data_IF_895574804276
#
_entry.id   IF_895574804276
#
_cell.length_a   1.000
_cell.length_b   1.000
_cell.length_c   1.000
_cell.angle_alpha   90.00
_cell.angle_beta   90.00
_cell.angle_gamma   90.00
#
_symmetry.space_group_name_H-M   'P 1'
#
loop_
_entity.id
_entity.type
_entity.pdbx_description
1 polymer ?
#
# COMPACT_ATOMS: atom_id res chain seq x y z
N UNK A 1 1.13 3.88 -36.32
CA UNK A 1 0.14 3.82 -35.41
C UNK A 1 0.58 4.45 -34.02
N UNK A 2 -0.78 5.27 -33.72
CA UNK A 2 -0.21 6.48 -32.38
C UNK A 2 0.90 5.83 -31.22
N UNK A 3 1.72 5.99 -30.97
CA UNK A 3 2.86 5.73 -29.26
C UNK A 3 2.09 6.15 -28.23
N UNK A 4 0.96 7.13 -27.65
CA UNK A 4 0.47 7.67 -27.22
C UNK A 4 -0.42 6.96 -26.44
N UNK A 5 -0.18 6.38 -24.85
CA UNK A 5 -0.52 5.62 -24.06
C UNK A 5 -1.40 6.62 -23.32
N UNK A 6 -2.25 5.85 -22.37
CA UNK A 6 -2.69 6.96 -21.14
C UNK A 6 -2.54 5.71 -19.61
N UNK A 7 -2.11 6.17 -18.64
CA UNK A 7 -1.56 5.80 -17.53
C UNK A 7 -2.86 6.42 -16.58
N UNK A 8 -3.99 5.95 -15.51
CA UNK A 8 -4.99 6.15 -15.20
C UNK A 8 -3.82 5.52 -13.63
N UNK A 9 -4.03 6.75 -13.02
CA UNK A 9 -3.02 6.63 -11.03
C UNK A 9 -1.14 6.77 -10.82
N UNK A 10 -1.40 7.57 -10.53
CA UNK A 10 0.11 8.11 -10.14
C UNK A 10 1.02 7.34 -8.93
N UNK A 11 0.25 6.13 -8.21
CA UNK A 11 0.69 5.15 -7.70
C UNK A 11 1.64 4.24 -7.79
N UNK A 12 2.37 3.00 -7.75
CA UNK A 12 3.42 2.25 -7.80
C UNK A 12 3.27 1.92 -9.29
N UNK A 13 1.75 1.23 -9.53
CA UNK A 13 1.69 0.33 -10.60
C UNK A 13 2.07 1.32 -11.95
N UNK A 14 1.33 2.48 -11.76
CA UNK A 14 1.17 3.67 -12.95
C UNK A 14 2.89 3.94 -13.14
N UNK A 15 3.29 4.50 -12.34
CA UNK A 15 5.14 5.21 -12.08
C UNK A 15 5.58 4.28 -12.62
N UNK A 16 5.62 2.49 -12.29
CA UNK A 16 6.35 1.92 -13.10
C UNK A 16 6.37 1.91 -14.42
N UNK A 17 5.04 1.40 -14.81
CA UNK A 17 4.54 1.24 -16.51
C UNK A 17 4.97 2.70 -17.31
N UNK A 18 4.51 3.82 -16.77
CA UNK A 18 4.66 4.81 -17.12
C UNK A 18 6.38 5.29 -17.56
N UNK A 19 7.16 4.63 -16.64
CA UNK A 19 8.63 4.80 -16.38
C UNK A 19 9.09 4.24 -17.56
N UNK A 20 8.62 2.53 -17.71
CA UNK A 20 9.54 1.37 -18.61
C UNK A 20 8.79 2.10 -20.07
N UNK A 21 7.94 2.17 -19.79
CA UNK A 21 7.26 2.61 -21.56
C UNK A 21 8.24 3.77 -21.76
N UNK A 22 8.09 4.87 -21.34
CA UNK A 22 8.65 5.89 -21.80
C UNK A 22 10.10 6.30 -22.39
N UNK A 23 10.70 4.88 -21.40
CA UNK A 23 12.71 4.50 -21.59
C UNK A 23 12.57 3.85 -23.30
N UNK A 24 10.73 3.36 -23.56
CA UNK A 24 11.19 3.01 -24.98
C UNK A 24 10.47 3.76 -25.65
N UNK A 25 10.45 4.81 -25.44
CA UNK A 25 9.99 5.85 -27.24
C UNK A 25 8.42 5.82 -26.90
N UNK A 26 7.71 5.69 -26.01
CA UNK A 26 6.37 6.15 -25.61
C UNK A 26 6.26 7.23 -25.48
N UNK A 27 4.62 7.82 -25.96
CA UNK A 27 4.42 9.22 -25.10
C UNK A 27 3.63 8.48 -24.31
N UNK A 28 3.54 9.11 -22.94
CA UNK A 28 2.83 8.68 -21.60
C UNK A 28 2.28 10.47 -21.09
N UNK A 29 0.68 9.89 -21.33
CA UNK A 29 0.06 10.79 -20.82
C UNK A 29 -0.61 10.01 -18.95
N UNK A 30 -0.30 10.62 -17.94
CA UNK A 30 -0.36 9.73 -16.64
C UNK A 30 -1.66 11.06 -16.23
N UNK A 31 -3.22 10.25 -15.66
CA UNK A 31 -3.76 11.23 -14.90
C UNK A 31 -4.06 10.80 -13.30
N UNK A 32 -4.32 11.21 -12.32
CA UNK A 32 -4.79 10.88 -10.96
C UNK A 32 -5.98 11.64 -10.35
N UNK A 33 -6.84 11.00 -10.11
CA UNK A 33 -7.59 12.11 -9.38
C UNK A 33 -7.55 13.18 -8.27
N UNK A 34 -6.42 12.70 -8.22
CA UNK A 34 -5.53 13.06 -6.17
C UNK A 34 -5.06 14.32 -6.90
N UNK A 35 -4.65 15.20 -5.73
CA UNK A 35 -4.08 16.15 -6.24
C UNK A 35 -2.45 16.58 -6.21
N UNK A 36 -2.21 14.89 -6.06
CA UNK A 36 -0.70 14.38 -5.88
C UNK A 36 -0.25 13.07 -6.40
N UNK A 37 1.08 13.24 -6.72
CA UNK A 37 1.40 12.06 -7.35
C UNK A 37 1.62 11.07 -6.02
N UNK A 38 2.32 9.86 -6.07
CA UNK A 38 3.28 8.60 -5.33
C UNK A 38 1.72 7.81 -4.80
N UNK A 39 0.76 8.20 -5.25
CA UNK A 39 -0.58 7.24 -4.67
C UNK A 39 -0.80 7.25 -3.44
N UNK A 40 -0.89 6.21 -2.80
CA UNK A 40 -0.82 5.82 -1.19
C UNK A 40 0.52 5.69 -0.44
N UNK A 41 1.81 5.99 -1.65
CA UNK A 41 2.86 5.83 -0.82
C UNK A 41 3.25 7.37 -0.59
N UNK A 42 2.38 8.24 -0.88
CA UNK A 42 2.34 9.67 -0.74
C UNK A 42 2.91 9.70 0.70
N UNK A 43 4.11 10.97 0.78
CA UNK A 43 4.52 11.15 2.35
C UNK A 43 4.95 12.64 1.65
N UNK A 44 4.99 13.32 3.17
CA UNK A 44 5.46 14.81 3.49
C UNK A 44 5.76 15.61 4.57
N UNK A 45 6.67 16.54 4.56
CA UNK A 45 6.96 17.21 5.76
C UNK A 45 5.92 18.16 5.96
N UNK A 46 5.42 17.52 7.53
CA UNK A 46 4.65 18.17 8.50
C UNK A 46 4.98 19.60 9.11
N UNK A 47 3.96 20.41 9.88
CA UNK A 47 4.35 22.07 10.06
C UNK A 47 5.75 21.91 11.35
N UNK A 48 6.02 20.39 11.61
CA UNK A 48 7.51 20.44 12.63
C UNK A 48 8.49 19.99 11.90
N UNK A 49 8.43 19.57 10.75
CA UNK A 49 9.38 19.11 9.69
C UNK A 49 9.51 18.02 9.88
N UNK A 50 8.35 16.95 10.08
CA UNK A 50 9.04 15.26 10.47
C UNK A 50 7.89 14.60 9.19
N UNK A 51 8.49 13.78 8.22
CA UNK A 51 8.19 13.07 7.24
C UNK A 51 7.17 11.86 7.58
N UNK A 52 5.74 12.44 7.45
CA UNK A 52 4.62 12.10 7.58
C UNK A 52 3.88 11.01 6.38
N UNK A 53 3.58 10.10 6.20
CA UNK A 53 3.01 9.28 5.10
C UNK A 53 1.48 9.85 5.76
N UNK A 54 1.03 10.43 4.29
CA UNK A 54 -0.96 10.35 4.33
C UNK A 54 -1.58 9.24 4.45
N UNK A 55 -1.11 8.17 4.10
CA UNK A 55 -2.27 7.15 3.79
C UNK A 55 -1.45 5.84 4.42
N UNK A 56 -0.87 5.89 5.91
CA UNK A 56 -0.63 5.09 7.28
C UNK A 56 1.06 4.66 6.37
N UNK A 57 2.02 3.33 7.02
CA UNK A 57 2.88 3.52 6.96
C UNK A 57 3.25 2.43 5.63
N UNK A 58 3.95 2.78 4.83
CA UNK A 58 4.40 2.40 3.95
C UNK A 58 6.10 2.12 3.85
N UNK A 59 6.40 0.85 4.07
CA UNK A 59 7.50 -0.07 4.85
C UNK A 59 8.61 -0.67 3.76
N UNK A 60 9.27 -0.14 3.00
CA UNK A 60 9.71 -1.23 1.72
C UNK A 60 10.84 -2.45 2.74
N UNK A 61 10.34 -3.44 1.87
CA UNK A 61 11.22 -4.75 2.41
C UNK A 61 11.07 -5.63 0.60
N UNK A 62 12.25 -6.67 0.61
CA UNK A 62 11.90 -7.59 -0.41
C UNK A 62 13.08 -8.05 -0.68
N UNK A 63 12.75 -9.76 -1.20
CA UNK A 63 13.84 -10.35 -2.05
C UNK A 63 14.51 -10.35 -3.22
N UNK A 64 13.11 -9.39 -3.75
CA UNK A 64 13.12 -9.54 -5.03
C UNK A 64 14.09 -8.24 -5.46
N UNK A 65 15.97 -8.73 -6.06
CA UNK A 65 16.44 -7.79 -6.43
C UNK A 65 16.22 -6.68 -7.46
N UNK A 66 15.69 -7.46 -8.58
CA UNK A 66 15.39 -6.63 -9.73
C UNK A 66 14.45 -5.84 -9.41
N UNK A 67 13.61 -5.72 -8.54
CA UNK A 67 12.53 -4.90 -8.05
C UNK A 67 13.36 -3.47 -7.29
N UNK A 68 14.05 -3.99 -6.17
CA UNK A 68 15.20 -3.44 -5.00
C UNK A 68 16.39 -2.38 -6.60
N UNK A 69 16.62 -2.84 -7.53
CA UNK A 69 17.61 -2.23 -8.27
C UNK A 69 16.56 -1.22 -9.19
N UNK A 70 15.95 -1.35 -9.36
CA UNK A 70 14.72 -0.89 -10.59
C UNK A 70 14.52 0.71 -9.54
N UNK A 71 14.16 0.13 -8.22
CA UNK A 71 14.26 1.86 -7.32
C UNK A 71 15.05 2.47 -7.09
N UNK A 72 16.23 1.72 -7.21
CA UNK A 72 17.22 2.06 -6.34
C UNK A 72 18.10 2.84 -7.98
N UNK A 73 17.56 3.29 -8.71
CA UNK A 73 17.93 4.00 -9.80
C UNK A 73 17.13 5.82 -9.31
N UNK A 74 16.21 5.63 -8.44
CA UNK A 74 15.46 7.10 -8.46
C UNK A 74 15.63 7.30 -6.90
N UNK A 75 16.18 6.80 -5.95
CA UNK A 75 16.21 7.01 -4.34
C UNK A 75 17.84 6.38 -4.04
N UNK A 76 18.39 7.33 -2.82
CA UNK A 76 19.26 6.46 -1.97
C UNK A 76 18.70 5.83 -1.13
N UNK A 77 18.94 5.09 -0.43
CA UNK A 77 18.25 4.49 0.59
C UNK A 77 18.83 4.17 1.87
N UNK A 78 18.46 4.37 3.39
CA UNK A 78 18.49 4.38 4.36
C UNK A 78 18.26 2.99 4.80
N UNK A 79 19.01 1.98 5.74
CA UNK A 79 18.43 0.78 6.02
C UNK A 79 17.63 0.94 7.39
N UNK A 80 16.64 -0.11 6.94
CA UNK A 80 15.68 -0.30 8.48
C UNK A 80 15.19 -1.35 8.45
N UNK A 81 15.28 -1.53 9.59
CA UNK A 81 14.71 -3.44 9.95
C UNK A 81 13.38 -3.17 10.95
N UNK A 82 12.16 -3.30 10.53
CA UNK A 82 11.07 -3.20 10.97
C UNK A 82 10.85 -3.22 12.13
N UNK A 83 10.04 -3.09 12.88
CA UNK A 83 9.59 -3.85 14.69
C UNK A 83 8.55 -3.17 15.10
N UNK A 84 7.69 -4.20 15.52
CA UNK A 84 6.16 -4.11 16.00
C UNK A 84 5.73 -4.32 17.23
N UNK A 85 5.27 -3.34 18.15
CA UNK A 85 4.65 -3.91 19.09
C UNK A 85 3.27 -3.95 19.32
N UNK A 86 2.94 -4.63 20.03
CA UNK A 86 0.98 -4.41 20.85
C UNK A 86 1.51 -4.16 21.85
N UNK A 87 0.06 -3.10 22.14
CA UNK A 87 -0.16 -2.77 23.35
C UNK A 87 -1.24 -3.99 24.55
N UNK A 88 -1.06 -4.17 25.45
CA UNK A 88 -2.15 -5.05 26.23
C UNK A 88 -2.39 -4.01 27.34
N UNK A 89 -4.14 -4.62 27.59
CA UNK A 89 -4.49 -3.88 28.19
C UNK A 89 -3.79 -3.35 30.12
N UNK A 90 -2.66 -3.80 30.37
CA UNK A 90 -2.25 -3.59 31.28
C UNK A 90 -1.28 -2.30 30.84
N UNK A 91 -1.35 -1.96 29.51
CA UNK A 91 -0.23 -0.59 29.15
C UNK A 91 0.86 -1.38 28.70
N UNK A 92 1.33 -2.87 28.75
CA UNK A 92 2.57 -2.98 28.64
C UNK A 92 2.68 -3.65 27.12
N UNK A 93 3.85 -3.06 26.43
CA UNK A 93 4.07 -3.36 25.22
C UNK A 93 5.15 -4.94 24.90
N UNK A 94 4.13 -6.00 24.00
CA UNK A 94 4.91 -7.37 23.59
C UNK A 94 5.51 -6.87 22.17
N UNK A 95 6.25 -7.91 22.04
CA UNK A 95 6.80 -8.28 20.37
C UNK A 95 5.75 -8.06 19.43
N UNK A 96 5.37 -8.16 18.29
CA UNK A 96 5.14 -8.49 17.18
C UNK A 96 5.56 -8.40 15.44
N UNK A 97 5.74 -9.73 14.70
CA UNK A 97 4.96 -10.90 15.19
C UNK A 97 4.73 -11.49 16.24
N UNK A 98 3.75 -12.24 16.90
CA UNK A 98 4.22 -13.12 18.16
C UNK A 98 5.24 -13.99 17.95
N UNK A 99 5.83 -13.88 19.20
CA UNK A 99 7.49 -14.87 19.22
C UNK A 99 7.01 -15.48 21.06
N UNK A 100 8.44 -16.46 21.06
CA UNK A 100 8.11 -16.97 22.61
C UNK A 100 7.82 -16.18 23.63
N UNK A 101 8.87 -14.92 23.54
CA UNK A 101 8.54 -13.74 24.85
C UNK A 101 6.98 -13.20 24.87
N UNK A 102 6.80 -12.75 23.71
CA UNK A 102 4.74 -12.64 23.57
C UNK A 102 4.28 -13.90 24.12
N UNK A 103 4.43 -15.22 23.55
CA UNK A 103 3.64 -16.31 24.46
C UNK A 103 3.65 -16.76 25.61
N UNK A 104 5.08 -16.49 26.17
CA UNK A 104 5.09 -16.60 27.45
C UNK A 104 4.22 -15.78 29.00
N UNK A 105 4.16 -14.13 28.36
CA UNK A 105 3.72 -13.33 28.86
C UNK A 105 1.83 -13.06 28.59
N UNK A 106 1.43 -13.85 27.58
CA UNK A 106 -0.21 -13.79 27.20
C UNK A 106 -0.57 -15.41 27.80
N UNK A 107 0.13 -16.29 27.14
CA UNK A 107 -0.56 -18.02 27.13
C UNK A 107 -0.77 -17.86 25.67
N UNK A 108 -0.12 -19.10 24.88
CA UNK A 108 -0.19 -19.62 23.68
C UNK A 108 -1.26 -19.57 23.07
N UNK A 109 -2.64 -20.23 24.30
CA UNK A 109 -4.19 -20.78 24.01
C UNK A 109 -4.80 -19.33 23.93
N UNK A 110 -4.54 -17.82 24.62
CA UNK A 110 -4.62 -16.50 24.35
C UNK A 110 -4.29 -15.72 22.81
N UNK A 111 -3.51 -16.40 22.00
CA UNK A 111 -2.67 -15.71 21.26
C UNK A 111 -3.75 -15.56 20.05
N UNK A 112 -4.46 -15.87 19.45
CA UNK A 112 -5.54 -15.86 18.42
C UNK A 112 -6.68 -14.68 19.05
N UNK A 113 -7.06 -14.45 20.12
CA UNK A 113 -8.04 -13.81 20.73
C UNK A 113 -7.68 -12.62 21.18
N UNK A 114 -6.23 -12.72 21.17
CA UNK A 114 -5.68 -11.43 21.88
C UNK A 114 -5.32 -10.96 20.87
N UNK A 115 -4.53 -11.03 20.30
CA UNK A 115 -3.81 -10.33 18.61
C UNK A 115 -4.40 -10.45 17.55
N UNK A 116 -4.96 -11.79 16.75
CA UNK A 116 -5.50 -11.61 15.34
C UNK A 116 -7.03 -11.94 14.97
N UNK A 117 -7.80 -12.28 16.49
CA UNK A 117 -9.25 -12.08 16.44
C UNK A 117 -9.30 -10.45 16.85
N UNK A 118 -9.14 -9.67 16.92
CA UNK A 118 -9.33 -7.90 17.44
C UNK A 118 -9.20 -7.59 15.92
N UNK A 119 -7.66 -7.64 15.67
CA UNK A 119 -7.26 -6.68 14.71
C UNK A 119 -7.88 -7.27 13.46
N UNK A 120 -8.27 -8.59 13.05
CA UNK A 120 -8.66 -8.72 11.84
C UNK A 120 -10.37 -8.22 11.67
N UNK A 121 -10.50 -8.71 12.50
CA UNK A 121 -12.26 -8.11 13.05
C UNK A 121 -12.63 -6.78 12.61
N UNK A 122 -11.71 -6.09 13.43
CA UNK A 122 -11.63 -4.57 12.81
C UNK A 122 -11.27 -3.97 11.59
N UNK A 123 -10.01 -4.64 10.73
CA UNK A 123 -9.29 -3.95 9.58
C UNK A 123 -10.56 -4.97 8.23
N UNK A 124 -10.95 -6.11 8.33
CA UNK A 124 -11.36 -6.83 7.58
C UNK A 124 -13.35 -6.35 7.35
N UNK A 125 -13.70 -6.07 8.74
CA UNK A 125 -15.21 -5.42 9.03
C UNK A 125 -15.99 -7.00 8.98
N UNK A 126 -15.64 -8.03 9.06
CA UNK A 126 -15.90 -9.97 9.04
C UNK A 126 -15.23 -10.72 10.03
N UNK A 127 -16.11 -11.70 10.79
CA UNK A 127 -15.85 -12.45 12.09
C UNK A 127 -14.59 -13.49 11.28
N UNK A 128 -13.59 -13.89 11.70
CA UNK A 128 -12.27 -14.11 11.75
C UNK A 128 -12.91 -15.29 10.68
N UNK A 129 -13.86 -16.63 11.03
CA UNK A 129 -13.87 -17.28 10.49
C UNK A 129 -14.36 -16.89 8.80
N UNK A 130 -14.96 -15.82 8.98
CA UNK A 130 -15.49 -15.36 7.59
C UNK A 130 -14.28 -14.99 6.47
N UNK A 131 -13.23 -14.60 7.14
CA UNK A 131 -12.07 -13.72 6.26
C UNK A 131 -10.89 -15.40 5.41
N UNK A 132 -10.62 -14.74 4.38
CA UNK A 132 -9.99 -15.99 3.86
C UNK A 132 -8.53 -16.34 4.58
N UNK A 133 -8.21 -17.70 4.82
CA UNK A 133 -6.92 -18.07 5.51
C UNK A 133 -6.04 -17.46 4.92
N UNK A 134 -5.43 -16.47 3.77
CA UNK A 134 -4.47 -16.47 2.87
C UNK A 134 -4.30 -14.91 3.66
N UNK A 135 -5.21 -14.42 4.44
CA UNK A 135 -5.20 -13.20 4.78
C UNK A 135 -4.12 -13.26 6.46
N UNK A 136 -5.45 -13.74 7.22
CA UNK A 136 -4.91 -14.38 8.37
C UNK A 136 -3.62 -15.09 8.65
N UNK A 137 -2.86 -15.78 7.63
CA UNK A 137 -1.70 -16.74 7.95
C UNK A 137 -0.52 -15.86 7.33
N UNK A 138 -0.83 -14.40 6.71
CA UNK A 138 0.46 -13.53 6.59
C UNK A 138 1.20 -12.92 7.85
N UNK A 139 0.51 -12.81 8.87
CA UNK A 139 1.74 -12.70 9.93
C UNK A 139 1.67 -14.02 10.53
N UNK A 140 2.96 -14.58 10.56
CA UNK A 140 3.50 -15.54 11.40
C UNK A 140 3.40 -15.86 13.06
N UNK A 141 2.97 -16.53 13.95
CA UNK A 141 3.02 -17.05 14.81
C UNK A 141 4.49 -17.94 15.22
N UNK A 142 5.25 -16.95 15.54
CA UNK A 142 6.89 -18.06 16.05
C UNK A 142 7.32 -18.71 16.88
N UNK A 143 8.22 -19.41 16.79
CA UNK A 143 8.64 -20.28 17.92
C UNK A 143 10.38 -20.07 18.39
N UNK A 144 10.49 -19.00 18.20
CA UNK A 144 12.17 -17.94 18.34
C UNK A 144 11.67 -16.76 18.96
N UNK A 145 12.73 -16.12 19.42
CA UNK A 145 13.03 -14.70 20.13
C UNK A 145 12.77 -13.64 19.11
N UNK A 146 12.86 -13.68 17.69
CA UNK A 146 13.16 -12.91 16.66
C UNK A 146 12.42 -11.69 17.06
N UNK A 147 12.71 -10.46 16.73
CA UNK A 147 12.11 -9.37 17.00
C UNK A 147 11.48 -8.20 15.71
N UNK A 148 12.42 -8.86 14.45
CA UNK A 148 12.40 -8.27 13.29
C UNK A 148 11.07 -8.86 12.67
N UNK A 149 9.70 -7.73 11.69
CA UNK A 149 8.75 -7.77 11.55
C UNK A 149 9.13 -8.81 10.31
N UNK A 150 9.75 -8.32 9.44
CA UNK A 150 10.50 -9.13 8.52
C UNK A 150 11.80 -9.49 7.79
N UNK A 151 11.92 -10.83 9.05
CA UNK A 151 13.46 -11.30 9.50
C UNK A 151 14.18 -12.06 8.66
N UNK A 152 13.69 -12.14 6.90
CA UNK A 152 13.90 -13.43 5.88
C UNK A 152 14.03 -12.33 4.82
N UNK A 153 13.75 -10.81 5.03
CA UNK A 153 13.90 -10.01 3.44
C UNK A 153 15.36 -9.56 3.06
N UNK A 154 15.93 -9.59 2.29
CA UNK A 154 17.70 -9.25 2.28
C UNK A 154 17.83 -7.63 2.32
N UNK A 155 16.62 -6.61 1.79
CA UNK A 155 16.53 -5.48 1.68
C UNK A 155 15.41 -5.20 2.32
N UNK A 156 15.86 -4.20 3.32
CA UNK A 156 14.94 -3.72 4.17
C UNK A 156 15.32 -2.19 4.35
N UNK A 157 14.26 -0.91 3.60
CA UNK A 157 14.82 0.19 3.52
C UNK A 157 13.56 1.43 3.56
N UNK A 158 14.19 2.40 3.88
CA UNK A 158 13.49 3.69 3.57
C UNK A 158 13.80 4.51 2.52
N UNK A 159 13.55 5.12 1.22
CA UNK A 159 14.27 5.72 0.54
C UNK A 159 14.26 7.02 1.86
N UNK A 160 15.90 7.56 1.29
CA UNK A 160 16.25 8.84 2.15
C UNK A 160 15.36 9.78 1.92
N UNK A 161 15.33 10.36 0.86
CA UNK A 161 14.07 11.81 0.97
C UNK A 161 12.71 11.70 1.10
N UNK A 162 12.36 10.48 1.09
CA UNK A 162 11.16 9.95 1.37
C UNK A 162 10.32 9.35 -0.02
N UNK A 163 9.41 8.74 -0.06
CA UNK A 163 8.81 7.82 -1.45
C UNK A 163 8.08 9.21 -2.32
N UNK A 164 7.52 11.01 -1.82
CA UNK A 164 7.11 11.68 -3.08
C UNK A 164 8.35 11.89 -3.85
N UNK A 165 9.35 11.87 -3.29
CA UNK A 165 10.73 12.42 -3.90
C UNK A 165 11.36 11.33 -5.08
N UNK A 166 10.93 9.86 -5.01
CA UNK A 166 11.75 9.15 -5.36
C UNK A 166 10.86 8.85 -6.99
N UNK A 167 9.09 9.16 -6.32
CA UNK A 167 8.45 9.55 -7.51
C UNK A 167 8.36 10.38 -8.48
N UNK A 168 9.07 11.41 -8.23
CA UNK A 168 9.17 13.12 -8.70
C UNK A 168 10.80 12.35 -9.53
N UNK A 169 11.61 12.26 -9.24
CA UNK A 169 12.57 11.22 -9.79
C UNK A 169 12.23 10.12 -11.19
N UNK A 170 11.25 9.27 -10.58
CA UNK A 170 10.73 8.44 -11.63
C UNK A 170 9.71 8.92 -12.57
N UNK A 171 9.02 9.93 -12.98
CA UNK A 171 8.04 10.35 -13.49
C UNK A 171 8.77 11.51 -14.43
N UNK A 172 10.06 11.88 -13.84
CA UNK A 172 10.86 12.79 -14.70
C UNK A 172 11.36 12.37 -15.61
N UNK A 173 10.49 12.23 -17.13
CA UNK A 173 11.12 12.06 -18.34
C UNK A 173 10.07 12.97 -19.13
N UNK A 174 11.31 12.85 -20.57
CA UNK A 174 10.71 14.26 -21.16
C UNK A 174 9.55 13.83 -22.12
N UNK A 175 8.75 12.27 -21.94
CA UNK A 175 7.96 12.04 -22.99
C UNK A 175 6.93 11.16 -21.72
N UNK A 176 6.72 11.98 -20.47
CA UNK A 176 5.70 11.70 -19.52
C UNK A 176 5.33 12.87 -19.03
N UNK A 177 3.89 12.93 -19.26
CA UNK A 177 3.31 14.32 -18.71
C UNK A 177 2.22 13.64 -17.89
N UNK A 178 2.01 14.46 -16.58
CA UNK A 178 1.46 14.03 -15.20
C UNK A 178 0.15 15.20 -15.12
N UNK A 179 -1.32 14.58 -15.38
CA UNK A 179 -1.99 15.53 -15.00
C UNK A 179 -2.82 15.08 -13.52
N UNK A 180 -2.63 15.89 -12.29
CA UNK A 180 -3.46 15.38 -11.26
C UNK A 180 -4.76 16.12 -10.86
N UNK A 181 -5.29 15.76 -10.25
CA UNK A 181 -6.71 16.28 -10.26
C UNK A 181 -7.80 16.09 -11.50
N UNK A 182 -7.33 14.91 -11.69
CA UNK A 182 -8.42 14.79 -13.14
C UNK A 182 -8.72 13.29 -13.09
N UNK A 183 -9.77 12.74 -13.44
CA UNK A 183 -10.66 11.96 -13.17
C UNK A 183 -11.07 11.38 -14.46
N UNK A 184 -10.81 10.31 -14.59
CA UNK A 184 -10.58 9.02 -15.77
C UNK A 184 -12.12 9.00 -16.32
N UNK A 185 -12.50 9.01 -17.39
CA UNK A 185 -13.65 9.27 -18.14
C UNK A 185 -13.52 8.75 -19.49
N UNK A 186 -13.98 7.35 -19.67
CA UNK A 186 -14.30 6.48 -20.69
C UNK A 186 -13.84 6.82 -22.02
N UNK A 187 -14.65 8.04 -22.70
CA UNK A 187 -14.01 8.99 -23.48
C UNK A 187 -12.76 9.12 -23.99
N UNK A 188 -11.97 9.25 -22.92
CA UNK A 188 -10.80 9.24 -23.21
C UNK A 188 -9.65 8.38 -23.99
N UNK A 189 -10.07 7.00 -23.45
CA UNK A 189 -9.66 5.78 -24.48
C UNK A 189 -9.15 5.91 -26.22
N UNK A 190 -10.20 6.69 -26.88
CA UNK A 190 -10.67 6.61 -27.82
C UNK A 190 -8.97 7.54 -28.37
N UNK A 191 -8.46 8.64 -27.67
CA UNK A 191 -7.08 9.18 -28.06
C UNK A 191 -6.31 8.58 -27.87
N UNK A 192 -5.90 7.17 -27.13
CA UNK A 192 -4.67 6.64 -27.39
C UNK A 192 -4.72 5.44 -27.57
N UNK A 193 -3.58 4.96 -28.35
CA UNK A 193 -3.36 3.64 -28.33
C UNK A 193 -3.55 2.31 -27.71
N UNK A 194 -3.14 2.50 -25.83
CA UNK A 194 -3.52 1.70 -25.01
C UNK A 194 -3.64 2.43 -24.00
N UNK A 195 -4.41 2.05 -22.86
CA UNK A 195 -4.89 2.30 -21.51
C UNK A 195 -4.25 1.25 -20.07
N UNK A 196 -3.49 1.59 -19.59
CA UNK A 196 -3.12 1.09 -18.34
C UNK A 196 -3.90 2.04 -17.28
N UNK A 197 -4.99 0.80 -16.63
CA UNK A 197 -5.85 1.71 -15.89
C UNK A 197 -5.86 0.80 -14.51
N UNK A 198 -5.68 1.35 -13.09
CA UNK A 198 -5.32 1.26 -12.10
C UNK A 198 -7.02 1.58 -11.16
N UNK A 199 -8.09 1.69 -11.55
CA UNK A 199 -9.55 2.16 -10.86
C UNK A 199 -9.78 1.35 -10.54
N UNK A 200 -10.30 0.81 -9.66
CA UNK A 200 -11.46 -0.42 -9.14
C UNK A 200 -12.26 -0.78 -10.52
N UNK A 201 -12.29 -2.05 -10.93
CA UNK A 201 -12.73 -2.60 -11.98
C UNK A 201 -14.45 -2.22 -12.16
N UNK A 202 -14.91 -2.34 -11.12
CA UNK A 202 -16.26 -2.66 -11.07
C UNK A 202 -16.75 -1.13 -11.48
N UNK A 203 -16.02 -0.03 -10.48
CA UNK A 203 -16.37 1.10 -11.25
C UNK A 203 -15.80 1.50 -12.53
N UNK A 204 -14.76 1.09 -13.63
CA UNK A 204 -14.89 1.51 -14.86
C UNK A 204 -15.83 0.50 -15.38
N UNK A 205 -16.45 -0.43 -14.98
CA UNK A 205 -17.97 -1.01 -15.86
C UNK A 205 -18.88 -0.13 -15.11
N UNK A 206 -19.12 0.62 -14.71
CA UNK A 206 -20.26 1.61 -14.25
C UNK A 206 -20.95 0.42 -13.30
N UNK A 207 -20.32 -0.13 -12.59
CA UNK A 207 -20.80 -1.52 -11.10
C UNK A 207 -22.34 -2.18 -11.62
N UNK A 208 -21.96 -2.13 -13.04
CA UNK A 208 -22.96 -3.25 -14.03
C UNK A 208 -23.41 -4.70 -13.28
N UNK A 209 -22.55 -5.86 -12.55
CA UNK A 209 -22.39 -6.59 -11.70
C UNK A 209 -22.46 -6.63 -10.57
N UNK A 210 -22.97 -5.36 -9.97
CA UNK A 210 -22.83 -5.12 -8.26
C UNK A 210 -20.96 -4.63 -7.91
N UNK A 211 -21.40 -3.82 -6.66
CA UNK A 211 -20.10 -3.10 -6.12
C UNK A 211 -18.98 -4.48 -5.58
N UNK A 212 -17.78 -4.52 -6.14
CA UNK A 212 -16.67 -5.23 -5.04
C UNK A 212 -16.75 -4.12 -3.83
N UNK A 213 -16.44 -5.45 -2.91
CA UNK A 213 -16.25 -5.25 -1.28
C UNK A 213 -14.80 -4.20 -1.11
N UNK A 214 -14.51 -3.16 -0.77
CA UNK A 214 -13.51 -2.63 -0.56
C UNK A 214 -13.30 -2.08 1.27
N UNK A 215 -12.14 -2.40 2.10
CA UNK A 215 -11.62 -1.77 3.35
C UNK A 215 -11.42 -0.60 2.58
N UNK A 216 -11.34 0.49 3.89
CA UNK A 216 -10.92 1.81 3.93
C UNK A 216 -10.50 1.99 5.66
N UNK A 217 -9.12 2.93 5.07
CA UNK A 217 -8.68 3.47 6.31
C UNK A 217 -8.70 4.86 6.76
N UNK A 218 -9.22 5.47 7.75
CA UNK A 218 -9.52 6.89 8.36
C UNK A 218 -7.30 7.47 8.82
N UNK A 219 -7.67 8.08 8.41
CA UNK A 219 -5.87 8.39 9.28
C UNK A 219 -6.13 10.05 10.11
N UNK A 220 -5.99 9.68 11.33
CA UNK A 220 -5.78 10.72 12.46
C UNK A 220 -4.60 11.00 12.53
N UNK A 221 -3.88 11.99 12.03
CA UNK A 221 -3.19 12.69 12.26
C UNK A 221 -2.60 13.69 13.58
N UNK A 222 -1.58 13.41 14.00
CA UNK A 222 -1.57 14.21 15.43
C UNK A 222 -0.06 14.62 15.92
N UNK A 223 -0.30 15.80 16.40
CA UNK A 223 1.55 16.01 16.86
C UNK A 223 1.13 16.52 17.60
N UNK A 224 2.34 16.30 18.40
CA UNK A 224 2.56 16.23 20.22
C UNK A 224 3.78 16.88 20.59
N UNK A 225 3.62 17.76 21.51
CA UNK A 225 5.00 18.71 22.22
C UNK A 225 6.02 17.82 22.98
N UNK A 226 5.84 16.74 22.75
CA UNK A 226 7.08 15.85 23.36
C UNK A 226 8.04 15.15 22.35
N UNK A 227 9.27 14.48 22.54
CA UNK A 227 10.47 14.52 21.64
C UNK A 227 10.10 12.94 20.98
N UNK A 228 9.27 11.92 22.03
CA UNK A 228 9.18 11.00 21.61
C UNK A 228 7.88 9.99 22.80
N UNK A 229 7.25 8.72 22.42
CA UNK A 229 6.37 8.37 22.82
C UNK A 229 6.83 6.60 23.05
N UNK A 230 6.92 5.95 21.94
CA UNK A 230 7.06 4.60 21.27
C UNK A 230 8.56 4.48 21.46
N UNK A 231 9.11 3.49 21.40
CA UNK A 231 10.09 2.75 21.39
C UNK A 231 10.62 1.94 20.14
N UNK A 232 9.55 2.01 18.96
CA UNK A 232 9.03 1.84 17.66
C UNK A 232 8.38 2.14 17.23
N UNK A 233 8.25 1.80 16.13
CA UNK A 233 7.59 3.12 14.60
C UNK A 233 5.97 2.49 14.82
N UNK A 234 5.43 1.56 15.03
CA UNK A 234 4.30 0.88 14.51
C UNK A 234 3.85 0.54 16.08
N UNK A 235 2.98 0.70 16.53
CA UNK A 235 2.09 -0.05 18.15
C UNK A 235 0.76 -0.75 17.71
N UNK A 236 0.36 -1.96 17.50
CA UNK A 236 -0.81 -2.48 17.34
C UNK A 236 -1.75 -2.30 18.43
N UNK A 237 -2.56 -2.15 18.41
CA UNK A 237 -3.92 -2.24 19.41
C UNK A 237 -4.75 -3.68 19.62
N UNK A 238 -4.49 -4.24 21.09
CA UNK A 238 -5.50 -5.36 21.17
C UNK A 238 -6.90 -5.16 21.80
N UNK A 239 -7.00 -4.15 22.23
CA UNK A 239 -8.49 -3.71 22.28
C UNK A 239 -9.73 -3.17 21.80
N UNK A 240 -10.61 -3.02 22.30
CA UNK A 240 -12.04 -3.35 21.13
C UNK A 240 -12.25 -1.82 20.62
N UNK A 241 -11.28 -0.93 21.05
CA UNK A 241 -11.49 0.50 20.45
C UNK A 241 -11.10 0.67 18.92
N UNK A 242 -11.65 1.80 18.17
CA UNK A 242 -11.64 2.11 16.90
C UNK A 242 -10.40 1.50 16.25
N UNK A 243 -9.36 1.42 16.50
CA UNK A 243 -7.94 1.80 16.02
C UNK A 243 -7.37 0.29 16.10
N UNK A 244 -6.73 0.28 15.09
CA UNK A 244 -5.88 -0.90 14.95
C UNK A 244 -4.76 -1.03 15.17
N UNK A 245 -4.26 0.02 15.20
CA UNK A 245 -2.75 0.73 15.75
C UNK A 245 -2.31 2.29 15.47
N UNK A 246 -1.14 2.38 15.75
CA UNK A 246 -0.52 3.92 16.00
C UNK A 246 0.73 3.81 15.36
N UNK A 247 0.88 4.77 14.67
CA UNK A 247 2.57 5.02 14.06
C UNK A 247 3.23 6.06 14.42
N UNK A 248 4.12 6.01 15.01
CA UNK A 248 4.99 7.27 15.67
C UNK A 248 6.13 7.45 14.23
N UNK A 249 5.83 8.60 13.52
CA UNK A 249 6.94 8.42 12.33
C UNK A 249 8.42 9.28 12.78
N UNK A 250 8.71 9.74 13.76
CA UNK A 250 9.84 9.85 14.27
C UNK A 250 11.05 8.42 14.56
N UNK A 251 10.42 7.30 14.17
CA UNK A 251 11.02 6.20 15.05
C UNK A 251 11.39 5.64 13.35
N UNK A 252 11.05 6.24 12.66
CA UNK A 252 11.63 5.42 10.93
C UNK A 252 12.85 6.58 10.45
N UNK A 253 14.09 6.09 9.80
CA UNK A 253 15.25 6.59 10.23
C UNK A 253 15.57 7.81 8.77
N UNK A 254 14.87 7.71 8.14
CA UNK A 254 14.73 9.17 6.95
C UNK A 254 13.90 9.56 7.45
N UNK A 255 13.53 10.31 8.50
CA UNK A 255 12.24 11.41 9.44
C UNK A 255 13.19 12.14 9.67
N UNK A 256 13.46 13.63 9.91
CA UNK A 256 14.08 14.15 10.45
C UNK A 256 13.80 14.42 12.01
N UNK A 257 14.33 14.73 13.06
CA UNK A 257 14.30 14.32 14.16
C UNK A 257 14.09 15.67 15.08
N UNK A 258 12.77 15.94 15.21
CA UNK A 258 12.49 17.38 15.96
C UNK A 258 12.79 17.28 17.34
N UNK A 259 13.18 17.90 18.19
CA UNK A 259 13.39 17.49 19.76
C UNK A 259 12.33 18.13 20.24
N UNK A 260 11.28 18.96 19.65
CA UNK A 260 10.08 19.09 20.92
C UNK A 260 9.08 18.43 20.45
N UNK A 261 8.80 17.95 19.53
CA UNK A 261 7.48 16.94 18.97
C UNK A 261 7.97 15.97 18.32
N UNK A 262 6.71 14.91 18.38
CA UNK A 262 6.51 13.79 17.66
C UNK A 262 5.10 14.23 16.90
N UNK A 263 5.06 12.85 15.79
CA UNK A 263 4.06 12.82 15.22
C UNK A 263 3.04 11.52 15.09
N UNK A 264 2.40 11.58 15.31
CA UNK A 264 1.49 10.07 15.16
C UNK A 264 0.42 10.02 14.28
N UNK A 265 0.42 9.04 13.52
CA UNK A 265 -0.90 8.23 13.19
C UNK A 265 -1.58 7.40 13.88
N UNK A 266 -2.99 7.50 14.11
CA UNK A 266 -4.04 6.61 14.47
C UNK A 266 -4.64 6.15 13.31
N UNK A 267 -4.57 4.65 12.94
CA UNK A 267 -5.46 4.22 11.56
C UNK A 267 -6.78 3.61 11.98
N UNK A 268 -7.96 4.01 11.45
CA UNK A 268 -9.42 3.67 12.45
C UNK A 268 -10.04 2.90 10.86
N UNK A 269 -10.21 1.58 10.79
CA UNK A 269 -10.56 0.77 9.70
C UNK A 269 -11.89 1.06 9.38
N UNK A 270 -12.53 1.50 7.98
CA UNK A 270 -13.77 1.52 8.07
C UNK A 270 -14.34 1.05 6.62
N UNK A 271 -15.98 1.04 6.81
CA UNK A 271 -16.16 0.61 4.99
C UNK A 271 -15.70 1.96 3.99
N UNK A 272 -15.16 1.91 2.75
CA UNK A 272 -15.06 2.71 1.52
C UNK A 272 -16.14 3.59 1.58
N UNK A 273 -17.51 3.00 1.71
CA UNK A 273 -18.75 4.05 1.67
C UNK A 273 -18.86 5.01 2.63
N UNK A 274 -17.81 4.99 3.65
CA UNK A 274 -17.81 5.30 5.03
C UNK A 274 -16.87 6.64 5.38
N UNK A 275 -16.05 6.47 4.03
CA UNK A 275 -14.90 7.53 3.40
C UNK A 275 -14.69 7.99 2.15
N UNK A 276 -15.58 8.66 1.73
CA UNK A 276 -15.38 9.38 0.84
C UNK A 276 -15.34 8.44 -0.64
N UNK A 277 -15.69 6.84 -0.47
CA UNK A 277 -15.45 5.70 -1.25
C UNK A 277 -14.01 5.59 -1.70
N UNK A 278 -13.05 6.30 -0.69
CA UNK A 278 -11.92 5.77 -0.78
C UNK A 278 -11.62 4.30 -0.50
N UNK A 279 -10.82 3.95 -1.18
CA UNK A 279 -10.85 2.39 -1.32
C UNK A 279 -9.37 1.94 -1.39
N UNK A 280 -9.14 1.50 -0.46
CA UNK A 280 -7.52 0.43 -0.22
C UNK A 280 -6.81 -0.75 -0.09
N UNK A 281 -7.98 -1.38 0.20
CA UNK A 281 -8.12 -3.13 -0.09
C UNK A 281 -9.21 -3.84 0.05
N UNK A 282 -8.84 -4.56 -1.34
CA UNK A 282 -10.30 -5.75 -1.60
C UNK A 282 -10.27 -6.69 -0.47
N UNK A 283 -11.78 -7.00 -0.21
CA UNK A 283 -11.82 -8.08 0.70
C UNK A 283 -11.72 -9.21 0.37
N UNK A 284 -11.15 -10.20 0.76
CA UNK A 284 -11.09 -11.71 0.81
C UNK A 284 -11.79 -11.93 1.54
N UNK A 285 -13.24 -13.20 1.17
CA UNK A 285 -13.82 -13.85 1.97
C UNK A 285 -13.73 -14.72 2.02
N UNK A 286 -13.73 -15.95 2.90
CA UNK A 286 -13.48 -17.23 2.76
C UNK A 286 -14.65 -18.17 1.87
N UNK A 287 -15.26 -17.67 1.42
CA UNK A 287 -16.73 -18.29 0.44
C UNK A 287 -16.13 -18.12 -0.71
N UNK A 288 -15.29 -16.89 -1.02
CA UNK A 288 -14.82 -16.75 -2.68
C UNK A 288 -15.77 -15.94 -3.26
N UNK A 289 -16.51 -15.54 -2.96
CA UNK A 289 -17.82 -14.88 -3.71
C UNK A 289 -17.07 -13.33 -4.42
N UNK A 290 -16.60 -13.00 -3.37
CA UNK A 290 -15.52 -11.44 -4.34
C UNK A 290 -14.62 -11.80 -5.36
N UNK A 291 -14.43 -13.17 -5.14
CA UNK A 291 -13.13 -13.24 -6.17
C UNK A 291 -14.19 -13.78 -7.38
N UNK A 292 -14.85 -14.44 -7.21
CA UNK A 292 -16.43 -14.67 -8.92
C UNK A 292 -16.99 -13.42 -9.23
N UNK A 293 -17.31 -12.58 -8.12
CA UNK A 293 -17.49 -11.33 -8.43
C UNK A 293 -16.62 -10.44 -9.69
N UNK A 294 -15.15 -10.54 -9.07
CA UNK A 294 -14.22 -10.37 -9.69
C UNK A 294 -13.65 -10.75 -10.95
N UNK A 295 -14.13 -11.73 -11.03
CA UNK A 295 -13.41 -12.80 -12.33
C UNK A 295 -14.81 -12.14 -13.37
N UNK A 296 -15.93 -11.82 -13.17
CA UNK A 296 -16.94 -12.03 -13.92
C UNK A 296 -16.67 -10.38 -14.55
N UNK A 297 -16.22 -9.71 -13.44
CA UNK A 297 -15.84 -8.25 -14.39
C UNK A 297 -14.64 -8.57 -15.23
N UNK A 298 -14.01 -9.14 -14.75
CA UNK A 298 -12.58 -9.28 -15.90
C UNK A 298 -12.78 -10.04 -16.90
N UNK A 299 -13.74 -11.29 -16.99
CA UNK A 299 -14.33 -11.60 -18.40
C UNK A 299 -14.69 -10.70 -19.44
N UNK A 300 -15.27 -9.22 -18.79
CA UNK A 300 -15.51 -8.45 -19.80
C UNK A 300 -14.78 -7.83 -20.73
N UNK A 301 -14.08 -8.24 -20.59
CA UNK A 301 -12.53 -7.66 -21.06
C UNK A 301 -12.27 -6.56 -22.30
N UNK A 302 -11.60 -5.40 -21.98
CA UNK A 302 -11.50 -4.72 -23.26
C UNK A 302 -9.91 -4.72 -24.04
N UNK A 303 -10.09 -4.76 -24.97
CA UNK A 303 -8.24 -5.41 -25.35
C UNK A 303 -7.62 -3.93 -25.74
N UNK A 304 -8.35 -2.45 -25.40
CA UNK A 304 -7.87 -1.53 -25.20
C UNK A 304 -7.02 -0.93 -23.52
N UNK A 305 -7.62 -1.59 -22.82
CA UNK A 305 -7.18 -1.75 -21.58
C UNK A 305 -6.77 -2.62 -20.54
N UNK A 306 -5.54 -2.29 -19.92
CA UNK A 306 -5.42 -3.15 -19.17
C UNK A 306 -5.24 -3.02 -17.85
N UNK A 307 -6.08 -3.59 -16.39
CA UNK A 307 -6.30 -3.05 -15.20
C UNK A 307 -5.22 -3.86 -14.43
N UNK A 308 -4.30 -2.34 -13.60
CA UNK A 308 -3.25 -2.98 -13.19
C UNK A 308 -3.77 -2.19 -11.35
N UNK A 309 -2.36 -2.73 -10.65
CA UNK A 309 -2.29 -2.36 -9.25
C UNK A 309 -3.75 -3.45 -8.88
N UNK A 310 -3.54 -2.70 -7.19
CA UNK A 310 -4.48 -3.66 -6.18
C UNK A 310 -5.92 -3.58 -6.64
N UNK A 311 -6.51 -2.09 -6.69
CA UNK A 311 -7.95 -1.86 -7.02
C UNK A 311 -8.15 -2.37 -8.29
N UNK A 312 -7.61 -2.26 -9.71
CA UNK A 312 -7.93 -2.63 -11.01
C UNK A 312 -7.61 -4.27 -10.77
N UNK A 313 -6.70 -5.12 -10.50
CA UNK A 313 -6.49 -6.32 -9.94
C UNK A 313 -7.50 -7.30 -9.08
N UNK A 314 -8.04 -6.15 -8.28
CA UNK A 314 -8.62 -6.53 -7.20
C UNK A 314 -8.04 -7.84 -6.26
N UNK A 315 -6.84 -7.61 -5.78
CA UNK A 315 -5.74 -8.29 -5.08
C UNK A 315 -5.33 -7.49 -3.83
N UNK A 316 -4.81 -8.26 -2.80
CA UNK A 316 -3.86 -7.62 -2.17
C UNK A 316 -2.73 -7.70 -2.60
N UNK A 317 -1.72 -6.74 -2.49
CA UNK A 317 0.10 -6.47 -2.77
C UNK A 317 0.60 -5.58 -1.63
N UNK A 318 1.79 -6.19 -1.62
CA UNK A 318 2.88 -5.20 -0.90
C UNK A 318 3.30 -4.26 -2.16
N UNK A 319 4.27 -3.56 -1.64
CA UNK A 319 4.92 -2.24 -2.29
C UNK A 319 5.62 -3.23 -3.41
N UNK A 320 6.78 -3.88 -3.38
CA UNK A 320 7.35 -4.80 -4.09
C UNK A 320 6.84 -5.59 -4.57
N UNK A 321 5.54 -6.07 -4.31
CA UNK A 321 5.00 -6.97 -5.78
C UNK A 321 4.16 -6.23 -6.46
N UNK A 322 3.86 -5.00 -6.30
CA UNK A 322 3.42 -4.16 -6.99
C UNK A 322 4.11 -3.54 -8.13
N UNK A 323 5.19 -3.29 -7.19
CA UNK A 323 6.42 -3.27 -8.76
C UNK A 323 6.90 -4.16 -9.67
N UNK A 324 6.61 -4.99 -8.80
CA UNK A 324 7.38 -6.54 -10.11
C UNK A 324 5.89 -6.86 -10.45
N UNK A 325 4.84 -6.77 -10.39
CA UNK A 325 3.48 -6.99 -11.31
C UNK A 325 3.72 -5.79 -12.67
N UNK A 326 3.77 -4.49 -11.76
CA UNK A 326 3.98 -3.71 -12.99
C UNK A 326 5.16 -3.67 -13.84
N UNK A 327 6.32 -4.06 -13.39
CA UNK A 327 7.16 -4.45 -14.88
C UNK A 327 7.02 -5.64 -15.57
N UNK A 328 6.38 -6.55 -14.79
CA UNK A 328 6.10 -7.62 -15.63
C UNK A 328 5.05 -7.78 -16.66
N UNK A 329 4.04 -6.53 -16.10
CA UNK A 329 2.86 -6.30 -17.56
C UNK A 329 3.36 -5.33 -18.41
N UNK A 330 4.77 -4.08 -18.42
CA UNK A 330 5.33 -3.40 -19.12
C UNK A 330 6.04 -4.11 -20.10
N UNK A 331 7.19 -5.18 -19.40
CA UNK A 331 7.61 -5.77 -20.12
C UNK A 331 6.81 -6.98 -21.36
N UNK A 332 5.99 -7.20 -20.72
CA UNK A 332 4.91 -7.91 -21.72
C UNK A 332 4.19 -7.18 -22.65
N UNK A 333 4.02 -6.10 -22.72
CA UNK A 333 3.43 -5.16 -23.09
C UNK A 333 4.31 -4.25 -23.97
N UNK A 334 5.08 -4.32 -23.69
CA UNK A 334 6.73 -3.92 -24.92
C UNK A 334 6.75 -4.98 -25.92
N UNK A 335 6.83 -5.75 -25.22
CA UNK A 335 7.24 -7.43 -26.53
C UNK A 335 6.14 -7.41 -27.66
N UNK A 336 5.16 -7.55 -27.04
CA UNK A 336 3.75 -7.49 -28.29
C UNK A 336 3.63 -6.07 -29.02
N UNK A 337 3.86 -4.98 -28.50
CA UNK A 337 3.80 -3.87 -28.96
C UNK A 337 5.00 -3.42 -29.62
N UNK A 338 6.18 -3.68 -30.20
CA UNK A 338 7.55 -2.93 -30.54
C UNK A 338 7.19 -1.58 -31.17
N UNK A 339 8.07 -0.25 -30.96
CA UNK A 339 8.28 0.52 -31.96
C UNK A 339 8.84 0.88 -32.73
#
# INVERSE_FOLDING_TARGET
MSNKILVVGAGFSGAVIARMLSEQGYLVDMIDKRDHIAGNAFDYHNAHNILVHQYGPHLFHTNNRSVFEFLSRFTEWVDYQHRVKAILEDGSLVTLPVNLETKDRVGEDKVIDTFIRPYSEKMWGLKLEEISPDIINRVPIRNDLNELYFPNDEFQAMPKAGYTALFEKMLQHPTIQVKLGTHFQKEMEADYAHVFNSMPIDEYYDYCLGPLPYRSLKFHHVDLPIPRIFPVCQVNFTNDGPYTRVVEWKNIPNSPQNPQYTSLTYEEPCSYTENNNERFYPVKDASGKNRELYLAYKAMENPKTTFIGRLGQYVYLDMHQVVSSSMAIAEKFLKENPL
#
